data_IF_914920997469
#
_entry.id   IF_914920997469
#
_cell.length_a   1.000
_cell.length_b   1.000
_cell.length_c   1.000
_cell.angle_alpha   90.00
_cell.angle_beta   90.00
_cell.angle_gamma   90.00
#
_symmetry.space_group_name_H-M   'P 1'
#
loop_
_entity.id
_entity.type
_entity.pdbx_description
1 polymer ?
2 non-polymer ?
3 non-polymer ?
4 water ?
#
# COMPACT_ATOMS: atom_id res chain seq x y z
N UNK A 9 -0.59 16.74 -18.55
CA UNK A 9 -0.88 16.06 -19.85
C UNK A 9 0.09 14.89 -20.05
N UNK A 10 -0.38 13.84 -20.66
CA UNK A 10 0.44 12.70 -21.04
C UNK A 10 0.53 12.68 -22.56
N UNK A 11 1.61 12.18 -23.10
CA UNK A 11 1.72 11.94 -24.56
C UNK A 11 1.79 10.41 -24.71
N UNK A 12 0.91 9.84 -25.51
CA UNK A 12 0.87 8.38 -25.78
C UNK A 12 1.04 8.18 -27.28
N UNK A 13 2.01 7.39 -27.69
CA UNK A 13 2.32 7.16 -29.11
C UNK A 13 2.96 5.80 -29.27
N UNK A 14 3.35 5.44 -30.49
CA UNK A 14 4.15 4.21 -30.72
C UNK A 14 5.46 4.64 -31.37
N UNK A 15 6.56 4.00 -31.02
CA UNK A 15 7.88 4.33 -31.57
C UNK A 15 8.03 3.61 -32.94
N UNK A 16 9.22 3.62 -33.51
CA UNK A 16 9.48 3.07 -34.86
C UNK A 16 9.44 1.55 -34.81
N UNK A 17 9.51 0.96 -33.63
CA UNK A 17 9.39 -0.51 -33.43
C UNK A 17 7.93 -0.86 -33.12
N UNK A 18 7.00 0.10 -33.16
CA UNK A 18 5.57 -0.12 -32.91
C UNK A 18 5.27 -0.31 -31.43
N UNK A 19 6.23 0.06 -30.59
CA UNK A 19 6.11 -0.10 -29.11
C UNK A 19 5.46 1.15 -28.51
N UNK A 20 4.53 0.96 -27.61
CA UNK A 20 3.81 2.07 -26.93
C UNK A 20 4.82 2.87 -26.11
N UNK A 21 4.76 4.18 -26.24
CA UNK A 21 5.61 5.12 -25.48
C UNK A 21 4.64 6.05 -24.74
N UNK A 22 4.76 6.15 -23.42
CA UNK A 22 3.97 7.11 -22.61
C UNK A 22 4.99 8.04 -21.93
N UNK A 23 4.94 9.33 -22.22
CA UNK A 23 5.84 10.32 -21.58
C UNK A 23 7.30 9.89 -21.73
N UNK A 24 7.70 9.52 -22.94
CA UNK A 24 9.12 9.20 -23.21
C UNK A 24 9.54 7.80 -22.79
N UNK A 25 8.68 7.03 -22.13
CA UNK A 25 9.00 5.69 -21.60
C UNK A 25 8.35 4.62 -22.47
N UNK A 26 9.14 3.66 -22.91
CA UNK A 26 8.68 2.55 -23.78
C UNK A 26 8.11 1.42 -22.93
N UNK A 27 7.04 0.79 -23.40
CA UNK A 27 6.36 -0.34 -22.74
C UNK A 27 6.27 -1.49 -23.75
N UNK A 28 7.38 -2.19 -23.99
CA UNK A 28 7.40 -3.24 -25.01
C UNK A 28 6.52 -4.47 -24.71
N UNK A 29 6.07 -4.63 -23.47
CA UNK A 29 5.20 -5.76 -23.05
C UNK A 29 3.73 -5.41 -23.28
N UNK A 30 3.43 -4.18 -23.63
CA UNK A 30 2.05 -3.68 -23.73
C UNK A 30 1.45 -3.85 -25.13
N UNK A 31 0.19 -4.24 -25.17
CA UNK A 31 -0.57 -4.35 -26.43
C UNK A 31 -1.27 -3.00 -26.65
N UNK A 32 -2.02 -2.53 -25.65
CA UNK A 32 -2.76 -1.24 -25.71
C UNK A 32 -2.67 -0.51 -24.37
N UNK A 33 -2.80 0.83 -24.39
CA UNK A 33 -2.92 1.62 -23.15
C UNK A 33 -4.40 1.58 -22.76
N UNK A 34 -4.70 1.30 -21.49
CA UNK A 34 -6.09 1.32 -20.96
C UNK A 34 -6.36 2.69 -20.32
N UNK A 35 -5.46 3.14 -19.44
CA UNK A 35 -5.65 4.41 -18.73
C UNK A 35 -4.32 5.01 -18.31
N UNK A 36 -4.18 6.32 -18.48
CA UNK A 36 -3.00 7.05 -18.02
C UNK A 36 -3.16 7.29 -16.52
N UNK A 37 -2.09 7.66 -15.85
CA UNK A 37 -2.11 7.96 -14.40
C UNK A 37 -3.16 9.02 -14.12
N UNK A 38 -3.25 10.06 -14.94
CA UNK A 38 -4.18 11.20 -14.67
C UNK A 38 -5.63 10.69 -14.65
N UNK A 39 -5.99 9.86 -15.60
CA UNK A 39 -7.36 9.28 -15.71
C UNK A 39 -7.61 8.38 -14.49
N UNK A 40 -6.64 7.54 -14.16
CA UNK A 40 -6.77 6.62 -12.99
C UNK A 40 -7.01 7.45 -11.72
N UNK A 41 -6.13 8.42 -11.47
CA UNK A 41 -6.21 9.21 -10.23
C UNK A 41 -7.54 9.97 -10.15
N UNK A 42 -7.99 10.53 -11.28
CA UNK A 42 -9.27 11.29 -11.32
C UNK A 42 -10.42 10.35 -11.00
N UNK A 43 -10.34 9.13 -11.50
CA UNK A 43 -11.41 8.12 -11.32
C UNK A 43 -11.44 7.64 -9.86
N UNK A 44 -10.27 7.47 -9.24
CA UNK A 44 -10.20 7.02 -7.82
C UNK A 44 -10.78 8.13 -6.93
N UNK A 45 -10.40 9.37 -7.19
CA UNK A 45 -10.84 10.49 -6.32
C UNK A 45 -12.37 10.65 -6.46
N UNK A 46 -12.90 10.46 -7.66
CA UNK A 46 -14.34 10.59 -7.90
C UNK A 46 -15.09 9.54 -7.08
N UNK A 47 -14.57 8.32 -7.07
CA UNK A 47 -15.20 7.23 -6.27
C UNK A 47 -15.01 7.55 -4.78
N UNK A 48 -13.86 8.08 -4.38
CA UNK A 48 -13.62 8.47 -2.98
C UNK A 48 -14.73 9.43 -2.54
N UNK A 49 -15.12 10.35 -3.42
CA UNK A 49 -16.17 11.35 -3.10
C UNK A 49 -17.50 10.60 -2.93
N UNK A 50 -17.76 9.63 -3.79
CA UNK A 50 -18.99 8.82 -3.71
C UNK A 50 -19.01 8.01 -2.41
N UNK A 51 -17.87 7.44 -2.02
CA UNK A 51 -17.79 6.59 -0.81
C UNK A 51 -18.04 7.51 0.39
N UNK A 52 -17.37 8.64 0.46
CA UNK A 52 -17.51 9.59 1.59
C UNK A 52 -18.98 10.05 1.67
N UNK A 53 -19.56 10.36 0.54
CA UNK A 53 -20.94 10.90 0.51
C UNK A 53 -21.88 9.80 0.99
N UNK A 54 -21.62 8.55 0.64
CA UNK A 54 -22.50 7.42 1.03
C UNK A 54 -22.40 7.12 2.53
N UNK A 55 -21.21 7.09 3.10
CA UNK A 55 -21.00 6.64 4.50
C UNK A 55 -21.07 7.77 5.54
N UNK A 56 -20.77 8.99 5.14
CA UNK A 56 -20.71 10.13 6.10
C UNK A 56 -21.97 10.19 6.98
N UNK A 57 -23.19 10.06 6.42
CA UNK A 57 -24.39 10.20 7.24
C UNK A 57 -24.81 8.96 8.04
N UNK A 58 -24.09 7.86 7.97
CA UNK A 58 -24.53 6.58 8.57
C UNK A 58 -24.05 6.41 10.00
N UNK A 59 -24.73 5.55 10.76
CA UNK A 59 -24.37 5.21 12.15
C UNK A 59 -24.14 3.68 12.21
N UNK A 60 -23.43 3.20 13.21
CA UNK A 60 -23.22 1.75 13.42
C UNK A 60 -22.84 1.51 14.88
N UNK A 61 -22.47 0.29 15.23
CA UNK A 61 -22.17 -0.08 16.63
C UNK A 61 -21.14 0.86 17.24
N UNK A 62 -21.33 1.25 18.51
CA UNK A 62 -20.43 2.14 19.27
C UNK A 62 -19.53 1.26 20.14
N UNK A 63 -18.26 1.08 19.74
CA UNK A 63 -17.28 0.28 20.50
C UNK A 63 -16.34 1.23 21.26
N UNK A 64 -16.41 2.53 21.00
CA UNK A 64 -15.61 3.55 21.71
C UNK A 64 -16.27 3.82 23.08
N UNK A 65 -17.56 4.10 23.08
CA UNK A 65 -18.31 4.37 24.32
C UNK A 65 -19.05 3.15 24.81
N UNK A 66 -18.80 1.97 24.24
CA UNK A 66 -19.41 0.72 24.71
C UNK A 66 -20.90 0.94 24.77
N UNK A 67 -21.40 1.81 23.89
CA UNK A 67 -22.81 2.19 23.84
C UNK A 67 -23.49 1.39 22.78
N UNK A 68 -24.61 1.88 22.30
CA UNK A 68 -25.37 1.12 21.30
C UNK A 68 -24.89 1.53 19.93
N UNK A 69 -25.38 2.64 19.42
CA UNK A 69 -25.13 3.05 18.02
C UNK A 69 -24.58 4.46 18.04
N UNK A 70 -23.70 4.80 17.10
CA UNK A 70 -23.14 6.16 17.01
C UNK A 70 -22.80 6.47 15.55
N UNK A 71 -22.76 7.75 15.14
CA UNK A 71 -22.33 8.07 13.80
C UNK A 71 -20.92 7.56 13.44
N UNK A 72 -20.69 7.30 12.17
CA UNK A 72 -19.32 6.96 11.71
C UNK A 72 -18.47 8.17 12.10
N UNK A 73 -17.36 7.95 12.79
CA UNK A 73 -16.51 9.01 13.34
C UNK A 73 -15.10 8.48 13.55
N UNK A 74 -14.18 9.32 13.96
CA UNK A 74 -12.83 8.83 14.33
C UNK A 74 -12.99 7.91 15.54
N UNK A 75 -13.97 8.08 16.40
CA UNK A 75 -14.21 7.17 17.55
C UNK A 75 -14.74 5.81 17.04
N UNK A 76 -15.57 5.80 15.99
CA UNK A 76 -16.18 4.59 15.39
C UNK A 76 -16.02 4.68 13.88
N UNK A 77 -14.80 4.46 13.34
CA UNK A 77 -14.59 4.66 11.91
C UNK A 77 -15.20 3.62 10.97
N UNK A 78 -15.31 3.97 9.70
CA UNK A 78 -15.64 2.96 8.68
C UNK A 78 -14.52 1.92 8.73
N UNK A 79 -14.85 0.65 8.64
CA UNK A 79 -13.85 -0.43 8.60
C UNK A 79 -13.57 -0.76 7.13
N UNK A 80 -12.31 -0.63 6.70
CA UNK A 80 -11.91 -0.98 5.32
C UNK A 80 -11.02 -2.23 5.38
N UNK A 81 -11.34 -3.24 4.60
CA UNK A 81 -10.49 -4.46 4.47
C UNK A 81 -9.95 -4.42 3.04
N UNK A 82 -8.63 -4.28 2.90
CA UNK A 82 -7.93 -4.22 1.61
C UNK A 82 -7.37 -5.60 1.27
N UNK A 83 -7.54 -6.03 0.04
CA UNK A 83 -7.14 -7.40 -0.41
C UNK A 83 -5.72 -7.36 -1.01
N UNK A 84 -4.74 -7.92 -0.31
CA UNK A 84 -3.34 -7.97 -0.76
C UNK A 84 -3.17 -9.09 -1.78
N UNK A 85 -2.14 -8.99 -2.62
CA UNK A 85 -1.20 -7.84 -2.74
C UNK A 85 -1.71 -6.82 -3.76
N UNK A 86 -2.62 -7.23 -4.64
CA UNK A 86 -3.01 -6.38 -5.77
C UNK A 86 -3.55 -5.02 -5.41
N UNK A 87 -4.17 -4.88 -4.26
CA UNK A 87 -4.88 -3.62 -3.91
C UNK A 87 -4.03 -2.63 -3.09
N UNK A 88 -2.76 -2.90 -2.78
CA UNK A 88 -2.03 -2.03 -1.81
C UNK A 88 -1.74 -0.60 -2.35
N UNK A 89 -1.43 -0.47 -3.63
CA UNK A 89 -1.12 0.86 -4.23
C UNK A 89 -2.45 1.63 -4.36
N UNK A 90 -3.46 0.95 -4.88
CA UNK A 90 -4.82 1.51 -4.99
C UNK A 90 -5.30 1.98 -3.60
N UNK A 91 -5.11 1.14 -2.57
CA UNK A 91 -5.56 1.46 -1.19
C UNK A 91 -4.82 2.72 -0.68
N UNK A 92 -3.51 2.78 -0.87
CA UNK A 92 -2.68 3.90 -0.40
C UNK A 92 -3.23 5.21 -0.99
N UNK A 93 -3.56 5.18 -2.27
CA UNK A 93 -4.10 6.40 -2.94
C UNK A 93 -5.53 6.69 -2.49
N UNK A 94 -6.37 5.66 -2.45
CA UNK A 94 -7.80 5.83 -2.10
C UNK A 94 -7.92 6.39 -0.66
N UNK A 95 -7.15 5.88 0.29
CA UNK A 95 -7.32 6.32 1.71
C UNK A 95 -6.98 7.82 1.81
N UNK A 96 -6.01 8.27 1.03
CA UNK A 96 -5.60 9.70 1.05
C UNK A 96 -6.72 10.55 0.45
N UNK A 97 -7.41 10.08 -0.56
CA UNK A 97 -8.58 10.80 -1.15
C UNK A 97 -9.75 10.73 -0.14
N UNK A 98 -9.94 9.59 0.50
CA UNK A 98 -11.00 9.47 1.53
C UNK A 98 -10.73 10.48 2.65
N UNK A 99 -9.47 10.65 3.04
CA UNK A 99 -9.09 11.66 4.05
C UNK A 99 -9.36 13.07 3.54
N UNK A 100 -9.09 13.32 2.28
CA UNK A 100 -9.37 14.64 1.66
C UNK A 100 -10.85 14.97 1.82
N UNK A 101 -11.72 13.98 1.66
CA UNK A 101 -13.19 14.17 1.76
C UNK A 101 -13.67 14.01 3.21
N UNK A 102 -12.75 13.79 4.14
CA UNK A 102 -13.10 13.79 5.59
C UNK A 102 -13.83 12.56 6.06
N UNK A 103 -13.72 11.43 5.36
CA UNK A 103 -14.40 10.18 5.78
C UNK A 103 -13.56 9.50 6.86
N UNK A 104 -14.07 9.30 8.09
CA UNK A 104 -13.31 8.59 9.11
C UNK A 104 -13.23 7.10 8.76
N UNK A 105 -12.03 6.54 8.74
CA UNK A 105 -11.85 5.12 8.34
C UNK A 105 -10.56 4.52 8.89
N UNK A 106 -10.52 3.20 8.99
CA UNK A 106 -9.31 2.45 9.40
C UNK A 106 -9.17 1.30 8.40
N UNK A 107 -7.95 0.82 8.18
CA UNK A 107 -7.67 -0.21 7.13
C UNK A 107 -6.99 -1.43 7.73
N UNK A 108 -7.49 -2.61 7.46
CA UNK A 108 -6.82 -3.89 7.80
C UNK A 108 -6.66 -4.63 6.47
N UNK A 109 -5.91 -5.71 6.46
CA UNK A 109 -5.59 -6.45 5.25
C UNK A 109 -5.88 -7.94 5.34
N UNK A 110 -6.33 -8.51 4.23
CA UNK A 110 -6.42 -9.98 4.08
C UNK A 110 -5.76 -10.33 2.75
N UNK A 111 -5.34 -11.58 2.62
CA UNK A 111 -4.73 -12.07 1.38
C UNK A 111 -5.36 -13.43 1.04
N UNK A 112 -5.77 -13.64 -0.20
CA UNK A 112 -6.38 -14.90 -0.68
C UNK A 112 -5.59 -15.40 -1.89
N UNK A 113 -5.65 -16.69 -2.17
CA UNK A 113 -5.01 -17.28 -3.36
C UNK A 113 -5.84 -18.46 -3.84
N UNK A 114 -5.62 -18.91 -5.06
CA UNK A 114 -6.39 -20.01 -5.67
C UNK A 114 -5.48 -21.20 -5.93
N UNK A 115 -5.98 -22.41 -5.80
CA UNK A 115 -5.24 -23.66 -6.11
C UNK A 115 -6.06 -24.40 -7.20
N UNK A 122 -10.29 -23.93 -10.36
CA UNK A 122 -9.53 -23.29 -9.26
C UNK A 122 -10.43 -23.15 -8.02
N UNK A 123 -9.88 -23.36 -6.82
CA UNK A 123 -10.60 -23.21 -5.53
C UNK A 123 -9.85 -22.17 -4.69
N UNK A 124 -10.51 -21.46 -3.78
CA UNK A 124 -9.89 -20.34 -3.01
C UNK A 124 -9.39 -20.80 -1.64
N UNK A 125 -8.33 -20.18 -1.14
CA UNK A 125 -7.77 -20.43 0.21
C UNK A 125 -7.27 -19.10 0.79
N UNK A 126 -7.41 -18.89 2.10
CA UNK A 126 -6.96 -17.65 2.76
C UNK A 126 -5.47 -17.78 3.09
N UNK A 127 -4.63 -16.87 2.60
CA UNK A 127 -3.18 -16.87 2.90
C UNK A 127 -2.96 -16.07 4.18
N UNK A 128 -3.66 -14.96 4.36
CA UNK A 128 -3.50 -14.08 5.53
C UNK A 128 -4.85 -13.55 6.01
N UNK A 129 -5.09 -13.62 7.32
CA UNK A 129 -6.35 -13.18 7.93
C UNK A 129 -6.24 -11.73 8.41
N UNK A 130 -7.36 -11.03 8.50
CA UNK A 130 -7.42 -9.70 9.12
C UNK A 130 -7.14 -9.87 10.61
N UNK A 131 -6.71 -8.82 11.30
CA UNK A 131 -6.43 -8.85 12.76
C UNK A 131 -7.51 -8.06 13.51
N UNK A 132 -8.44 -7.40 12.82
CA UNK A 132 -9.58 -6.68 13.45
C UNK A 132 -10.53 -7.73 14.04
N UNK A 133 -10.99 -7.54 15.27
CA UNK A 133 -11.81 -8.56 16.01
C UNK A 133 -13.12 -7.98 16.58
N UNK A 134 -13.52 -6.77 16.20
CA UNK A 134 -14.77 -6.15 16.67
C UNK A 134 -15.52 -5.50 15.49
N UNK A 135 -15.86 -6.28 14.48
CA UNK A 135 -16.57 -5.78 13.26
C UNK A 135 -18.09 -6.03 13.32
N UNK A 136 -18.57 -6.69 14.37
CA UNK A 136 -20.00 -7.02 14.45
C UNK A 136 -20.77 -5.69 14.55
N UNK A 137 -21.77 -5.49 13.70
CA UNK A 137 -22.61 -4.29 13.76
C UNK A 137 -21.92 -3.11 13.12
N UNK A 138 -20.83 -3.35 12.40
CA UNK A 138 -20.03 -2.26 11.80
C UNK A 138 -20.23 -2.23 10.29
N UNK A 139 -20.16 -1.04 9.70
CA UNK A 139 -20.12 -0.86 8.23
C UNK A 139 -18.72 -1.28 7.77
N UNK A 140 -18.64 -2.20 6.84
CA UNK A 140 -17.35 -2.75 6.34
C UNK A 140 -17.31 -2.55 4.82
N UNK A 141 -16.21 -2.02 4.31
CA UNK A 141 -15.98 -1.82 2.86
C UNK A 141 -14.74 -2.65 2.46
N UNK A 142 -14.87 -3.47 1.44
CA UNK A 142 -13.75 -4.27 0.90
C UNK A 142 -13.14 -3.43 -0.23
N UNK A 143 -11.82 -3.25 -0.24
CA UNK A 143 -11.10 -2.58 -1.36
C UNK A 143 -10.36 -3.69 -2.12
N UNK A 144 -10.71 -3.92 -3.38
CA UNK A 144 -10.12 -4.97 -4.23
C UNK A 144 -9.59 -4.32 -5.52
N UNK A 145 -8.59 -4.93 -6.13
CA UNK A 145 -7.95 -4.40 -7.35
C UNK A 145 -8.88 -4.61 -8.56
N UNK A 146 -9.41 -5.81 -8.70
CA UNK A 146 -10.20 -6.12 -9.91
C UNK A 146 -11.28 -7.18 -9.65
N UNK A 147 -12.41 -7.05 -10.32
CA UNK A 147 -13.47 -8.08 -10.33
C UNK A 147 -13.46 -8.58 -11.79
N UNK A 148 -13.19 -9.86 -12.00
CA UNK A 148 -13.12 -10.49 -13.33
C UNK A 148 -14.17 -11.62 -13.34
N UNK A 149 -13.83 -12.83 -12.91
CA UNK A 149 -14.77 -13.97 -12.78
C UNK A 149 -15.78 -13.69 -11.67
N UNK A 150 -15.39 -12.98 -10.63
CA UNK A 150 -16.24 -12.73 -9.45
C UNK A 150 -16.05 -13.74 -8.32
N UNK A 151 -15.29 -14.77 -8.56
CA UNK A 151 -15.14 -15.90 -7.60
C UNK A 151 -14.34 -15.47 -6.37
N UNK A 152 -13.30 -14.67 -6.58
CA UNK A 152 -12.44 -14.20 -5.46
C UNK A 152 -13.33 -13.40 -4.49
N UNK A 153 -14.12 -12.45 -5.00
CA UNK A 153 -14.95 -11.55 -4.14
C UNK A 153 -16.14 -12.34 -3.54
N UNK A 154 -16.69 -13.31 -4.26
CA UNK A 154 -17.81 -14.12 -3.69
C UNK A 154 -17.26 -14.83 -2.44
N UNK A 155 -16.07 -15.42 -2.54
CA UNK A 155 -15.42 -16.12 -1.41
C UNK A 155 -15.19 -15.15 -0.24
N UNK A 156 -14.64 -13.98 -0.53
CA UNK A 156 -14.27 -13.02 0.55
C UNK A 156 -15.54 -12.51 1.21
N UNK A 157 -16.54 -12.15 0.42
CA UNK A 157 -17.78 -11.54 0.99
C UNK A 157 -18.50 -12.57 1.86
N UNK A 158 -18.57 -13.81 1.40
CA UNK A 158 -19.26 -14.88 2.18
C UNK A 158 -18.52 -15.08 3.51
N UNK A 159 -17.19 -15.06 3.48
CA UNK A 159 -16.38 -15.30 4.69
C UNK A 159 -16.52 -14.11 5.67
N UNK A 160 -16.36 -12.89 5.19
CA UNK A 160 -16.39 -11.71 6.09
C UNK A 160 -17.79 -11.63 6.72
N UNK A 161 -18.82 -11.90 5.93
CA UNK A 161 -20.22 -11.79 6.42
C UNK A 161 -20.45 -12.81 7.54
N UNK A 162 -20.10 -14.06 7.30
CA UNK A 162 -20.32 -15.17 8.27
C UNK A 162 -19.48 -14.99 9.53
N UNK A 163 -18.20 -14.61 9.39
CA UNK A 163 -17.25 -14.56 10.53
C UNK A 163 -17.32 -13.25 11.33
N UNK A 164 -17.71 -12.13 10.71
CA UNK A 164 -17.71 -10.80 11.38
C UNK A 164 -19.13 -10.24 11.62
N UNK A 165 -20.14 -10.71 10.91
CA UNK A 165 -21.55 -10.22 11.08
C UNK A 165 -21.59 -8.67 11.00
N UNK A 166 -21.05 -8.05 9.94
CA UNK A 166 -21.06 -6.62 9.84
C UNK A 166 -22.48 -6.08 9.65
N UNK A 167 -22.71 -4.82 9.98
CA UNK A 167 -24.02 -4.16 9.76
C UNK A 167 -24.27 -4.15 8.26
N UNK A 168 -23.30 -3.69 7.48
CA UNK A 168 -23.38 -3.72 6.01
C UNK A 168 -22.00 -4.12 5.46
N UNK A 169 -21.98 -4.68 4.26
CA UNK A 169 -20.74 -5.12 3.60
C UNK A 169 -20.82 -4.68 2.13
N UNK A 170 -19.93 -3.81 1.71
CA UNK A 170 -19.88 -3.31 0.31
C UNK A 170 -18.48 -3.51 -0.24
N UNK A 171 -18.34 -3.37 -1.54
CA UNK A 171 -17.05 -3.60 -2.25
C UNK A 171 -16.74 -2.42 -3.15
N UNK A 172 -15.52 -1.92 -3.12
CA UNK A 172 -15.02 -0.92 -4.07
C UNK A 172 -13.89 -1.58 -4.85
N UNK A 173 -13.96 -1.59 -6.17
CA UNK A 173 -12.89 -2.13 -7.03
C UNK A 173 -12.26 -1.00 -7.83
N UNK A 174 -10.96 -1.10 -8.07
CA UNK A 174 -10.27 -0.18 -8.96
C UNK A 174 -10.78 -0.49 -10.37
N UNK A 175 -10.83 -1.77 -10.70
CA UNK A 175 -11.17 -2.18 -12.08
C UNK A 175 -12.29 -3.22 -12.15
N UNK A 176 -13.17 -3.06 -13.13
CA UNK A 176 -14.23 -4.04 -13.45
C UNK A 176 -13.91 -4.58 -14.84
N UNK A 177 -13.78 -5.89 -15.00
CA UNK A 177 -13.65 -6.55 -16.31
C UNK A 177 -15.01 -7.25 -16.52
N UNK A 178 -16.00 -6.56 -17.11
CA UNK A 178 -17.36 -7.10 -17.15
C UNK A 178 -17.51 -8.44 -17.86
N UNK A 179 -16.75 -8.62 -18.93
CA UNK A 179 -16.89 -9.82 -19.77
C UNK A 179 -16.37 -11.08 -19.12
N UNK A 180 -15.59 -10.94 -18.05
CA UNK A 180 -15.01 -12.11 -17.38
C UNK A 180 -15.92 -12.83 -16.40
N UNK A 181 -17.11 -12.33 -16.12
CA UNK A 181 -17.94 -12.87 -15.02
C UNK A 181 -18.30 -14.35 -15.23
N UNK A 182 -18.16 -15.17 -14.18
CA UNK A 182 -18.60 -16.58 -14.16
C UNK A 182 -19.63 -16.72 -13.04
N UNK A 183 -19.64 -15.80 -12.08
CA UNK A 183 -20.64 -15.76 -10.98
C UNK A 183 -21.10 -14.30 -10.84
N UNK A 184 -22.31 -14.09 -10.36
CA UNK A 184 -22.89 -12.75 -10.21
C UNK A 184 -22.06 -11.96 -9.19
N UNK A 185 -21.59 -10.80 -9.59
CA UNK A 185 -20.79 -9.90 -8.71
C UNK A 185 -20.83 -8.50 -9.30
N UNK A 186 -21.45 -7.54 -8.66
CA UNK A 186 -21.36 -6.13 -9.11
C UNK A 186 -20.89 -5.33 -7.92
N UNK A 187 -19.61 -4.93 -7.86
CA UNK A 187 -19.17 -4.09 -6.79
C UNK A 187 -20.05 -2.83 -6.65
N UNK A 188 -20.18 -2.33 -5.44
CA UNK A 188 -21.00 -1.12 -5.15
C UNK A 188 -20.30 0.10 -5.77
N UNK A 189 -18.97 0.11 -5.78
CA UNK A 189 -18.16 1.22 -6.31
C UNK A 189 -17.11 0.70 -7.30
N UNK A 190 -17.02 1.29 -8.49
CA UNK A 190 -16.06 0.88 -9.56
C UNK A 190 -15.36 2.15 -10.05
N UNK A 191 -14.04 2.18 -10.04
CA UNK A 191 -13.25 3.35 -10.50
C UNK A 191 -13.11 3.32 -12.02
N UNK A 192 -12.72 2.20 -12.60
CA UNK A 192 -12.40 2.08 -14.05
C UNK A 192 -13.03 0.80 -14.62
N UNK A 193 -13.42 0.80 -15.88
CA UNK A 193 -13.90 -0.42 -16.58
C UNK A 193 -12.75 -0.78 -17.54
N UNK A 194 -12.29 -2.02 -17.53
CA UNK A 194 -11.12 -2.46 -18.35
C UNK A 194 -11.63 -3.38 -19.45
N UNK A 195 -10.87 -3.51 -20.55
CA UNK A 195 -11.22 -4.47 -21.59
C UNK A 195 -11.08 -5.91 -21.06
N UNK A 196 -11.65 -6.88 -21.76
CA UNK A 196 -11.64 -8.32 -21.34
C UNK A 196 -10.29 -8.90 -21.77
N UNK A 197 -9.21 -8.41 -21.17
CA UNK A 197 -7.84 -8.81 -21.51
C UNK A 197 -6.98 -8.81 -20.25
N UNK A 198 -5.79 -9.37 -20.33
CA UNK A 198 -4.82 -9.37 -19.21
C UNK A 198 -4.31 -7.93 -19.08
N UNK A 199 -4.53 -7.30 -17.93
CA UNK A 199 -4.10 -5.90 -17.67
C UNK A 199 -2.84 -5.90 -16.79
N UNK A 200 -1.97 -4.92 -17.00
CA UNK A 200 -0.73 -4.76 -16.20
C UNK A 200 -0.62 -3.28 -15.81
N UNK A 201 0.13 -3.01 -14.75
CA UNK A 201 0.32 -1.64 -14.29
C UNK A 201 -0.52 -1.30 -13.08
N UNK A 202 -0.10 -0.30 -12.33
CA UNK A 202 -0.86 0.23 -11.17
C UNK A 202 -1.42 -0.91 -10.35
N UNK A 203 -0.53 -1.80 -9.92
CA UNK A 203 -0.92 -2.92 -9.05
C UNK A 203 -1.08 -4.22 -9.80
N UNK A 204 -1.35 -4.16 -11.10
CA UNK A 204 -1.57 -5.37 -11.94
C UNK A 204 -0.19 -5.88 -12.37
N UNK A 205 -0.02 -7.20 -12.41
CA UNK A 205 1.33 -7.73 -12.65
C UNK A 205 1.42 -9.04 -13.41
N UNK A 206 2.65 -9.36 -13.80
CA UNK A 206 3.02 -10.69 -14.35
C UNK A 206 4.14 -11.15 -13.40
N UNK A 207 3.85 -12.08 -12.49
CA UNK A 207 4.83 -12.62 -11.50
C UNK A 207 5.47 -11.44 -10.78
N UNK A 208 4.66 -10.50 -10.32
CA UNK A 208 5.07 -9.33 -9.48
C UNK A 208 5.78 -8.26 -10.30
N UNK A 209 5.96 -8.46 -11.59
CA UNK A 209 6.54 -7.41 -12.45
C UNK A 209 5.43 -6.47 -12.91
N UNK A 210 5.77 -5.19 -13.15
CA UNK A 210 4.88 -4.18 -13.79
C UNK A 210 3.93 -3.51 -12.80
N UNK A 211 3.95 -3.89 -11.53
CA UNK A 211 3.00 -3.32 -10.54
C UNK A 211 3.28 -1.83 -10.35
N UNK A 212 4.54 -1.43 -10.50
CA UNK A 212 4.96 -0.03 -10.19
C UNK A 212 4.65 0.96 -11.33
N UNK A 213 4.13 0.47 -12.46
CA UNK A 213 3.76 1.39 -13.57
C UNK A 213 2.64 2.31 -13.08
N UNK A 214 2.68 3.56 -13.54
CA UNK A 214 1.70 4.60 -13.13
C UNK A 214 0.47 4.53 -14.04
N UNK A 215 0.57 3.79 -15.14
CA UNK A 215 -0.52 3.63 -16.13
C UNK A 215 -0.96 2.17 -16.21
N UNK A 216 -2.15 1.91 -16.71
CA UNK A 216 -2.67 0.53 -16.88
C UNK A 216 -2.64 0.22 -18.38
N UNK A 217 -2.14 -0.95 -18.74
CA UNK A 217 -2.05 -1.41 -20.14
C UNK A 217 -2.62 -2.82 -20.27
N UNK A 218 -2.93 -3.24 -21.48
CA UNK A 218 -3.23 -4.66 -21.75
C UNK A 218 -1.87 -5.29 -22.06
N UNK A 219 -1.75 -6.58 -21.82
CA UNK A 219 -0.48 -7.32 -22.00
C UNK A 219 -0.47 -7.99 -23.38
N UNK A 220 0.66 -7.94 -24.06
CA UNK A 220 0.82 -8.68 -25.34
C UNK A 220 0.61 -10.15 -25.01
N UNK A 221 -0.08 -10.91 -25.87
CA UNK A 221 -0.42 -12.28 -25.51
C UNK A 221 0.80 -13.17 -25.21
N UNK A 222 1.92 -12.96 -25.89
CA UNK A 222 3.13 -13.78 -25.68
C UNK A 222 3.98 -13.42 -24.47
N UNK A 223 3.57 -12.45 -23.64
CA UNK A 223 4.36 -11.96 -22.46
C UNK A 223 3.91 -12.56 -21.10
N UNK A 224 2.79 -13.27 -21.00
CA UNK A 224 2.24 -13.74 -19.71
C UNK A 224 3.14 -14.81 -19.03
N UNK A 225 3.92 -15.58 -19.80
CA UNK A 225 4.83 -16.64 -19.27
C UNK A 225 6.30 -16.17 -19.35
N UNK A 226 6.56 -14.88 -19.41
CA UNK A 226 7.93 -14.33 -19.56
C UNK A 226 8.79 -14.60 -18.31
N UNK A 227 8.20 -14.74 -17.12
CA UNK A 227 8.95 -14.92 -15.85
C UNK A 227 8.44 -16.18 -15.14
N UNK A 228 8.82 -17.38 -15.61
CA UNK A 228 8.28 -18.61 -15.05
C UNK A 228 8.83 -18.99 -13.66
N UNK A 229 9.96 -18.43 -13.26
CA UNK A 229 10.63 -18.79 -11.98
C UNK A 229 9.87 -18.22 -10.77
N UNK A 230 9.53 -19.07 -9.81
CA UNK A 230 8.87 -18.67 -8.55
C UNK A 230 9.83 -17.74 -7.81
N UNK A 231 9.32 -16.68 -7.19
CA UNK A 231 10.14 -15.70 -6.45
C UNK A 231 10.42 -16.23 -5.03
N UNK B 9 2.65 24.74 -3.20
CA UNK B 9 2.99 25.57 -2.02
C UNK B 9 1.88 25.28 -1.00
N UNK B 10 2.25 24.91 0.23
CA UNK B 10 1.26 24.60 1.28
C UNK B 10 1.00 25.86 2.12
N UNK B 11 -0.24 26.08 2.54
CA UNK B 11 -0.61 27.22 3.41
C UNK B 11 -0.75 26.64 4.83
N UNK B 12 0.17 27.01 5.72
CA UNK B 12 0.17 26.52 7.13
C UNK B 12 -0.19 27.69 8.04
N UNK B 13 -1.21 27.54 8.87
CA UNK B 13 -1.73 28.60 9.77
C UNK B 13 -2.28 27.98 11.06
N UNK B 14 -2.76 28.81 11.97
CA UNK B 14 -3.45 28.33 13.16
C UNK B 14 -4.78 29.06 13.19
N UNK B 15 -5.86 28.41 13.56
CA UNK B 15 -7.18 29.05 13.69
C UNK B 15 -7.31 29.69 15.09
N UNK B 16 -8.47 30.25 15.37
CA UNK B 16 -8.74 30.94 16.65
C UNK B 16 -8.66 29.98 17.83
N UNK B 17 -8.82 28.68 17.59
CA UNK B 17 -8.73 27.65 18.66
C UNK B 17 -7.25 27.25 18.86
N UNK B 18 -6.33 27.85 18.13
CA UNK B 18 -4.88 27.56 18.23
C UNK B 18 -4.51 26.28 17.48
N UNK B 19 -5.43 25.77 16.68
CA UNK B 19 -5.24 24.47 15.98
C UNK B 19 -4.53 24.68 14.64
N UNK B 20 -3.58 23.80 14.32
CA UNK B 20 -2.83 23.85 13.04
C UNK B 20 -3.81 23.61 11.90
N UNK B 21 -3.73 24.46 10.87
CA UNK B 21 -4.55 24.35 9.64
C UNK B 21 -3.55 24.23 8.47
N UNK B 22 -3.63 23.15 7.67
CA UNK B 22 -2.78 22.98 6.45
C UNK B 22 -3.75 22.89 5.27
N UNK B 23 -3.63 23.82 4.33
CA UNK B 23 -4.51 23.83 3.14
C UNK B 23 -5.97 23.72 3.55
N UNK B 24 -6.40 24.50 4.55
CA UNK B 24 -7.82 24.60 4.93
C UNK B 24 -8.28 23.52 5.88
N UNK B 25 -7.44 22.52 6.13
CA UNK B 25 -7.82 21.37 6.99
C UNK B 25 -7.21 21.58 8.37
N UNK B 26 -8.01 21.40 9.39
CA UNK B 26 -7.56 21.53 10.79
C UNK B 26 -7.06 20.18 11.34
N UNK B 27 -6.04 20.21 12.18
CA UNK B 27 -5.43 19.02 12.81
C UNK B 27 -5.38 19.25 14.33
N UNK B 28 -6.52 19.12 15.02
CA UNK B 28 -6.58 19.44 16.46
C UNK B 28 -5.78 18.47 17.33
N UNK B 29 -5.37 17.33 16.78
CA UNK B 29 -4.57 16.30 17.50
C UNK B 29 -3.10 16.64 17.36
N UNK B 30 -2.73 17.60 16.53
CA UNK B 30 -1.31 17.87 16.22
C UNK B 30 -0.72 18.96 17.11
N UNK B 31 0.55 18.77 17.48
CA UNK B 31 1.30 19.78 18.27
C UNK B 31 2.07 20.64 17.26
N UNK B 32 2.84 20.00 16.37
CA UNK B 32 3.61 20.72 15.35
C UNK B 32 3.56 19.99 14.01
N UNK B 33 3.80 20.73 12.92
CA UNK B 33 3.96 20.14 11.58
C UNK B 33 5.43 19.75 11.43
N UNK B 34 5.73 18.52 11.03
CA UNK B 34 7.11 18.03 10.80
C UNK B 34 7.41 18.21 9.31
N UNK B 35 6.54 17.71 8.45
CA UNK B 35 6.80 17.74 7.01
C UNK B 35 5.51 17.78 6.19
N UNK B 36 5.49 18.63 5.18
CA UNK B 36 4.36 18.73 4.24
C UNK B 36 4.52 17.60 3.22
N UNK B 37 3.44 17.29 2.54
CA UNK B 37 3.44 16.25 1.49
C UNK B 37 4.54 16.53 0.47
N UNK B 38 4.69 17.80 0.07
CA UNK B 38 5.68 18.18 -0.97
C UNK B 38 7.09 17.80 -0.50
N UNK B 39 7.41 18.07 0.77
CA UNK B 39 8.74 17.78 1.33
C UNK B 39 8.90 16.25 1.41
N UNK B 40 7.86 15.57 1.87
CA UNK B 40 7.93 14.09 2.04
C UNK B 40 8.20 13.46 0.67
N UNK B 41 7.42 13.85 -0.33
CA UNK B 41 7.50 13.19 -1.66
C UNK B 41 8.88 13.47 -2.29
N UNK B 42 9.40 14.67 -2.12
CA UNK B 42 10.72 15.03 -2.67
C UNK B 42 11.81 14.17 -1.99
N UNK B 43 11.66 13.90 -0.70
CA UNK B 43 12.65 13.12 0.08
C UNK B 43 12.63 11.65 -0.34
N UNK B 44 11.43 11.12 -0.60
CA UNK B 44 11.26 9.70 -1.00
C UNK B 44 11.86 9.51 -2.40
N UNK B 45 11.52 10.42 -3.31
CA UNK B 45 12.01 10.35 -4.71
C UNK B 45 13.55 10.44 -4.72
N UNK B 46 14.12 11.25 -3.84
CA UNK B 46 15.59 11.42 -3.75
C UNK B 46 16.24 10.11 -3.30
N UNK B 47 15.63 9.45 -2.32
CA UNK B 47 16.16 8.15 -1.81
C UNK B 47 15.97 7.07 -2.89
N UNK B 48 14.88 7.15 -3.63
CA UNK B 48 14.61 6.21 -4.75
C UNK B 48 15.78 6.26 -5.74
N UNK B 49 16.25 7.47 -6.03
CA UNK B 49 17.38 7.65 -6.98
C UNK B 49 18.64 7.01 -6.37
N UNK B 50 18.85 7.20 -5.08
CA UNK B 50 20.00 6.62 -4.35
C UNK B 50 19.95 5.08 -4.42
N UNK B 51 18.76 4.50 -4.22
CA UNK B 51 18.57 3.02 -4.21
C UNK B 51 18.84 2.51 -5.62
N UNK B 52 18.28 3.15 -6.62
CA UNK B 52 18.41 2.72 -8.02
C UNK B 52 19.90 2.80 -8.42
N UNK B 53 20.55 3.87 -8.03
CA UNK B 53 21.98 4.07 -8.39
C UNK B 53 22.83 3.00 -7.70
N UNK B 54 22.48 2.63 -6.48
CA UNK B 54 23.28 1.67 -5.69
C UNK B 54 23.12 0.25 -6.22
N UNK B 55 21.92 -0.15 -6.61
CA UNK B 55 21.62 -1.57 -6.96
C UNK B 55 21.78 -1.90 -8.45
N UNK B 56 21.52 -0.94 -9.32
CA UNK B 56 21.54 -1.23 -10.78
C UNK B 56 22.90 -1.85 -11.20
N UNK B 57 24.04 -1.44 -10.62
CA UNK B 57 25.33 -2.10 -10.95
C UNK B 57 25.57 -3.51 -10.40
N UNK B 58 24.72 -4.00 -9.50
CA UNK B 58 24.99 -5.25 -8.75
C UNK B 58 24.45 -6.49 -9.43
N UNK B 59 24.96 -7.64 -9.02
CA UNK B 59 24.57 -8.94 -9.56
C UNK B 59 24.26 -9.87 -8.39
N UNK B 60 23.52 -10.92 -8.64
CA UNK B 60 23.11 -11.89 -7.59
C UNK B 60 22.62 -13.19 -8.24
N UNK B 61 22.15 -14.13 -7.44
CA UNK B 61 21.82 -15.48 -7.93
C UNK B 61 20.84 -15.38 -9.08
N UNK B 62 21.14 -16.05 -10.17
CA UNK B 62 20.25 -16.15 -11.34
C UNK B 62 19.26 -17.29 -11.08
N UNK B 63 17.98 -17.01 -10.85
CA UNK B 63 16.92 -18.02 -10.67
C UNK B 63 16.07 -18.09 -11.95
N UNK B 64 16.22 -17.15 -12.86
CA UNK B 64 15.50 -17.14 -14.16
C UNK B 64 16.14 -18.15 -15.11
N UNK B 65 17.46 -18.18 -15.20
CA UNK B 65 18.21 -19.04 -16.16
C UNK B 65 19.05 -20.11 -15.50
N UNK B 66 18.79 -20.46 -14.24
CA UNK B 66 19.48 -21.63 -13.61
C UNK B 66 20.95 -21.40 -13.28
N UNK B 67 21.35 -20.24 -12.76
CA UNK B 67 22.70 -19.99 -12.25
C UNK B 67 23.53 -19.28 -13.30
N UNK B 68 24.64 -18.67 -12.93
CA UNK B 68 25.16 -18.56 -11.55
C UNK B 68 24.83 -17.19 -11.01
N UNK B 69 25.63 -16.17 -11.33
CA UNK B 69 25.39 -14.75 -10.92
C UNK B 69 24.99 -13.96 -12.17
N UNK B 70 24.06 -13.02 -12.03
CA UNK B 70 23.54 -12.23 -13.15
C UNK B 70 23.12 -10.84 -12.66
N UNK B 71 23.13 -9.81 -13.51
CA UNK B 71 22.78 -8.49 -13.07
C UNK B 71 21.35 -8.38 -12.56
N UNK B 72 21.12 -7.44 -11.65
CA UNK B 72 19.74 -7.14 -11.23
C UNK B 72 19.02 -6.80 -12.54
N UNK B 73 17.87 -7.41 -12.79
CA UNK B 73 17.11 -7.24 -14.05
C UNK B 73 15.66 -7.59 -13.80
N UNK B 74 14.82 -7.41 -14.80
CA UNK B 74 13.42 -7.85 -14.68
C UNK B 74 13.44 -9.37 -14.52
N UNK B 75 14.42 -10.06 -15.10
CA UNK B 75 14.54 -11.54 -14.94
C UNK B 75 14.93 -11.88 -13.49
N UNK B 76 15.82 -11.11 -12.87
CA UNK B 76 16.32 -11.32 -11.48
C UNK B 76 16.21 -9.99 -10.72
N UNK B 77 15.00 -9.57 -10.33
CA UNK B 77 14.86 -8.27 -9.72
C UNK B 77 15.37 -8.12 -8.29
N UNK B 78 15.60 -6.88 -7.89
CA UNK B 78 15.90 -6.59 -6.48
C UNK B 78 14.67 -7.12 -5.71
N UNK B 79 14.89 -7.75 -4.57
CA UNK B 79 13.77 -8.24 -3.73
C UNK B 79 13.53 -7.20 -2.65
N UNK B 80 12.30 -6.66 -2.56
CA UNK B 80 11.91 -5.69 -1.51
C UNK B 80 10.91 -6.38 -0.56
N UNK B 81 11.18 -6.33 0.75
CA UNK B 81 10.24 -6.85 1.77
C UNK B 81 9.69 -5.62 2.51
N UNK B 82 8.39 -5.39 2.41
CA UNK B 82 7.70 -4.24 3.03
C UNK B 82 7.05 -4.72 4.34
N UNK B 83 7.22 -3.96 5.39
CA UNK B 83 6.72 -4.33 6.74
C UNK B 83 5.31 -3.75 6.95
N UNK B 84 4.31 -4.61 7.00
CA UNK B 84 2.91 -4.20 7.23
C UNK B 84 2.67 -4.12 8.75
N UNK B 85 1.74 -3.25 9.15
CA UNK B 85 0.89 -2.40 8.27
C UNK B 85 1.52 -1.02 8.05
N UNK B 86 2.50 -0.64 8.84
CA UNK B 86 3.02 0.74 8.84
C UNK B 86 3.60 1.24 7.54
N UNK B 87 4.20 0.39 6.74
CA UNK B 87 4.97 0.84 5.53
C UNK B 87 4.18 0.80 4.21
N UNK B 88 2.90 0.47 4.18
CA UNK B 88 2.22 0.21 2.87
C UNK B 88 2.08 1.49 2.01
N UNK B 89 1.83 2.63 2.63
CA UNK B 89 1.61 3.89 1.85
C UNK B 89 2.98 4.34 1.33
N UNK B 90 3.97 4.35 2.22
CA UNK B 90 5.38 4.66 1.84
C UNK B 90 5.84 3.74 0.70
N UNK B 91 5.53 2.45 0.84
CA UNK B 91 5.96 1.45 -0.15
C UNK B 91 5.30 1.79 -1.50
N UNK B 92 4.01 2.07 -1.48
CA UNK B 92 3.26 2.36 -2.73
C UNK B 92 3.91 3.53 -3.48
N UNK B 93 4.31 4.55 -2.74
CA UNK B 93 4.94 5.74 -3.36
C UNK B 93 6.36 5.41 -3.81
N UNK B 94 7.11 4.73 -2.94
CA UNK B 94 8.53 4.45 -3.24
C UNK B 94 8.64 3.59 -4.50
N UNK B 95 7.79 2.57 -4.63
CA UNK B 95 7.97 1.63 -5.78
C UNK B 95 7.75 2.39 -7.10
N UNK B 96 6.82 3.32 -7.10
CA UNK B 96 6.50 4.08 -8.32
C UNK B 96 7.71 4.97 -8.67
N UNK B 97 8.39 5.54 -7.68
CA UNK B 97 9.62 6.32 -7.92
C UNK B 97 10.77 5.40 -8.37
N UNK B 98 10.87 4.21 -7.80
CA UNK B 98 11.90 3.23 -8.22
C UNK B 98 11.65 2.89 -9.70
N UNK B 99 10.39 2.77 -10.07
CA UNK B 99 10.03 2.48 -11.48
C UNK B 99 10.42 3.64 -12.37
N UNK B 100 10.22 4.87 -11.89
CA UNK B 100 10.63 6.07 -12.64
C UNK B 100 12.12 6.03 -12.94
N UNK B 101 12.91 5.53 -11.99
CA UNK B 101 14.39 5.49 -12.11
C UNK B 101 14.83 4.17 -12.75
N UNK B 102 13.90 3.34 -13.15
CA UNK B 102 14.21 2.12 -13.91
C UNK B 102 14.92 1.04 -13.11
N UNK B 103 14.64 0.92 -11.81
CA UNK B 103 15.25 -0.15 -10.98
C UNK B 103 14.34 -1.37 -11.05
N UNK B 104 14.76 -2.52 -11.60
CA UNK B 104 13.94 -3.71 -11.56
C UNK B 104 13.78 -4.18 -10.10
N UNK B 105 12.54 -4.40 -9.67
CA UNK B 105 12.24 -4.83 -8.29
C UNK B 105 10.89 -5.53 -8.18
N UNK B 106 10.73 -6.33 -7.13
CA UNK B 106 9.46 -7.00 -6.81
C UNK B 106 9.26 -6.82 -5.30
N UNK B 107 8.02 -6.78 -4.85
CA UNK B 107 7.70 -6.48 -3.43
C UNK B 107 6.93 -7.61 -2.79
N UNK B 108 7.31 -8.05 -1.61
CA UNK B 108 6.49 -8.98 -0.80
C UNK B 108 6.35 -8.32 0.56
N UNK B 109 5.49 -8.86 1.39
CA UNK B 109 5.15 -8.25 2.68
C UNK B 109 5.33 -9.23 3.82
N UNK B 110 5.80 -8.72 4.94
CA UNK B 110 5.78 -9.47 6.20
C UNK B 110 4.94 -8.58 7.13
N UNK B 111 4.25 -9.15 8.11
CA UNK B 111 3.45 -8.38 9.07
C UNK B 111 3.90 -8.71 10.49
N UNK B 112 4.27 -7.69 11.23
CA UNK B 112 4.71 -7.81 12.63
C UNK B 112 3.72 -7.02 13.49
N UNK B 113 3.57 -7.40 14.74
CA UNK B 113 2.73 -6.62 15.69
C UNK B 113 3.43 -6.45 17.02
N UNK B 114 3.11 -5.36 17.75
CA UNK B 114 3.55 -5.15 19.17
C UNK B 114 2.28 -5.15 20.03
N UNK B 124 8.15 -9.74 20.21
CA UNK B 124 7.33 -9.30 19.05
C UNK B 124 6.69 -10.53 18.42
N UNK B 125 5.56 -10.36 17.75
CA UNK B 125 4.90 -11.48 17.06
C UNK B 125 4.92 -11.27 15.54
N UNK B 126 5.24 -12.31 14.79
CA UNK B 126 5.12 -12.30 13.33
C UNK B 126 3.68 -12.76 13.07
N UNK B 127 2.88 -11.96 12.39
CA UNK B 127 1.46 -12.26 12.12
C UNK B 127 1.33 -12.83 10.71
N UNK B 128 2.17 -12.39 9.78
CA UNK B 128 2.15 -12.89 8.39
C UNK B 128 3.57 -13.02 7.84
N UNK B 129 3.87 -14.17 7.27
CA UNK B 129 5.18 -14.46 6.68
C UNK B 129 5.23 -14.01 5.22
N UNK B 130 6.42 -13.84 4.67
CA UNK B 130 6.58 -13.60 3.23
C UNK B 130 6.14 -14.87 2.47
N UNK B 131 5.69 -14.72 1.24
CA UNK B 131 5.34 -15.85 0.36
C UNK B 131 6.51 -16.14 -0.59
N UNK B 132 7.46 -15.22 -0.72
CA UNK B 132 8.67 -15.44 -1.55
C UNK B 132 9.51 -16.56 -0.92
N UNK B 133 10.04 -17.49 -1.73
CA UNK B 133 10.73 -18.70 -1.22
C UNK B 133 12.11 -18.91 -1.87
N UNK B 134 12.63 -17.96 -2.65
CA UNK B 134 13.92 -18.12 -3.37
C UNK B 134 14.75 -16.84 -3.22
N UNK B 135 15.01 -16.40 -2.00
CA UNK B 135 15.79 -15.17 -1.71
C UNK B 135 17.27 -15.51 -1.43
N UNK B 136 17.62 -16.79 -1.39
CA UNK B 136 19.02 -17.19 -1.10
C UNK B 136 19.93 -16.61 -2.18
N UNK B 137 20.96 -15.87 -1.77
CA UNK B 137 21.93 -15.30 -2.71
C UNK B 137 21.37 -14.13 -3.46
N UNK B 138 20.26 -13.57 -2.99
CA UNK B 138 19.63 -12.38 -3.60
C UNK B 138 19.92 -11.12 -2.80
N UNK B 139 19.89 -9.98 -3.47
CA UNK B 139 19.99 -8.67 -2.81
C UNK B 139 18.58 -8.39 -2.29
N UNK B 140 18.43 -8.16 -1.01
CA UNK B 140 17.12 -7.93 -0.36
C UNK B 140 17.13 -6.56 0.32
N UNK B 141 16.10 -5.75 0.12
CA UNK B 141 15.95 -4.43 0.75
C UNK B 141 14.66 -4.45 1.56
N UNK B 142 14.72 -4.07 2.83
CA UNK B 142 13.52 -3.97 3.70
C UNK B 142 13.03 -2.52 3.65
N UNK B 143 11.74 -2.29 3.40
CA UNK B 143 11.14 -0.95 3.43
C UNK B 143 10.36 -0.89 4.74
N UNK B 144 10.70 0.04 5.61
CA UNK B 144 10.10 0.18 6.94
C UNK B 144 9.68 1.65 7.14
N UNK B 145 8.68 1.88 7.97
CA UNK B 145 8.15 3.24 8.22
C UNK B 145 9.13 4.07 9.05
N UNK B 146 9.58 3.54 10.17
CA UNK B 146 10.41 4.35 11.10
C UNK B 146 11.38 3.49 11.88
N UNK B 147 12.55 4.03 12.21
CA UNK B 147 13.52 3.40 13.14
C UNK B 147 13.51 4.37 14.33
N UNK B 148 13.08 3.90 15.49
CA UNK B 148 12.96 4.73 16.73
C UNK B 148 13.88 4.05 17.74
N UNK B 149 13.38 3.07 18.50
CA UNK B 149 14.22 2.26 19.44
C UNK B 149 15.22 1.41 18.67
N UNK B 150 14.83 0.88 17.51
CA UNK B 150 15.68 -0.02 16.71
C UNK B 150 15.36 -1.49 16.95
N UNK B 151 14.44 -1.78 17.87
CA UNK B 151 14.18 -3.17 18.29
C UNK B 151 13.40 -3.91 17.18
N UNK B 152 12.41 -3.26 16.59
CA UNK B 152 11.56 -3.89 15.54
C UNK B 152 12.46 -4.35 14.39
N UNK B 153 13.35 -3.47 13.93
CA UNK B 153 14.21 -3.80 12.76
C UNK B 153 15.20 -4.91 13.14
N UNK B 154 15.69 -4.92 14.38
CA UNK B 154 16.72 -5.94 14.76
C UNK B 154 16.02 -7.30 14.70
N UNK B 155 14.75 -7.36 15.10
CA UNK B 155 13.93 -8.60 15.07
C UNK B 155 13.72 -9.03 13.61
N UNK B 156 13.28 -8.11 12.77
CA UNK B 156 13.01 -8.41 11.33
C UNK B 156 14.32 -8.82 10.65
N UNK B 157 15.39 -8.08 10.87
CA UNK B 157 16.67 -8.33 10.14
C UNK B 157 17.21 -9.73 10.48
N UNK B 158 17.17 -10.09 11.74
CA UNK B 158 17.69 -11.42 12.18
C UNK B 158 16.83 -12.52 11.57
N UNK B 159 15.52 -12.35 11.58
CA UNK B 159 14.58 -13.34 11.02
C UNK B 159 14.85 -13.50 9.51
N UNK B 160 14.93 -12.39 8.78
CA UNK B 160 15.09 -12.44 7.29
C UNK B 160 16.46 -13.07 6.98
N UNK B 161 17.50 -12.71 7.71
CA UNK B 161 18.88 -13.21 7.46
C UNK B 161 18.88 -14.73 7.66
N UNK B 162 18.26 -15.21 8.73
CA UNK B 162 18.32 -16.65 9.12
C UNK B 162 17.49 -17.49 8.17
N UNK B 163 16.33 -17.01 7.80
CA UNK B 163 15.37 -17.81 6.98
C UNK B 163 15.64 -17.70 5.47
N UNK B 164 16.14 -16.57 4.99
CA UNK B 164 16.30 -16.33 3.53
C UNK B 164 17.76 -16.35 3.07
N UNK B 165 18.71 -16.16 3.99
CA UNK B 165 20.17 -16.18 3.67
C UNK B 165 20.44 -15.35 2.42
N UNK B 166 20.07 -14.06 2.43
CA UNK B 166 20.31 -13.22 1.28
C UNK B 166 21.81 -12.91 1.02
N UNK B 167 22.17 -12.53 -0.18
CA UNK B 167 23.55 -12.11 -0.53
C UNK B 167 23.84 -10.85 0.27
N UNK B 168 22.92 -9.88 0.24
CA UNK B 168 23.00 -8.64 1.06
C UNK B 168 21.61 -8.31 1.61
N UNK B 169 21.56 -7.63 2.73
CA UNK B 169 20.30 -7.22 3.38
C UNK B 169 20.46 -5.78 3.81
N UNK B 170 19.70 -4.86 3.24
CA UNK B 170 19.75 -3.43 3.60
C UNK B 170 18.36 -2.97 4.02
N UNK B 171 18.32 -1.79 4.65
CA UNK B 171 17.06 -1.23 5.17
C UNK B 171 16.91 0.19 4.66
N UNK B 172 15.74 0.51 4.14
CA UNK B 172 15.39 1.89 3.80
C UNK B 172 14.21 2.26 4.72
N UNK B 173 14.31 3.37 5.44
CA UNK B 173 13.22 3.85 6.31
C UNK B 173 12.71 5.18 5.78
N UNK B 174 11.42 5.46 5.95
CA UNK B 174 10.85 6.77 5.63
C UNK B 174 11.38 7.74 6.67
N UNK B 175 11.34 7.34 7.94
CA UNK B 175 11.68 8.24 9.06
C UNK B 175 12.75 7.64 9.98
N UNK B 176 13.68 8.46 10.43
CA UNK B 176 14.66 8.09 11.46
C UNK B 176 14.43 9.04 12.64
N UNK B 177 14.17 8.50 13.83
CA UNK B 177 14.06 9.30 15.09
C UNK B 177 15.34 8.92 15.85
N UNK B 178 16.50 9.55 15.59
CA UNK B 178 17.75 9.12 16.21
C UNK B 178 17.75 9.28 17.75
N UNK B 179 16.91 10.17 18.28
CA UNK B 179 16.87 10.45 19.74
C UNK B 179 16.17 9.36 20.55
N UNK B 180 15.52 8.39 19.90
CA UNK B 180 14.75 7.33 20.59
C UNK B 180 15.47 6.00 20.66
N UNK B 181 16.70 5.91 20.21
CA UNK B 181 17.37 4.59 20.09
C UNK B 181 17.52 3.89 21.44
N UNK B 182 17.32 2.57 21.48
CA UNK B 182 17.57 1.73 22.68
C UNK B 182 18.59 0.65 22.29
N UNK B 183 18.78 0.36 21.00
CA UNK B 183 19.68 -0.70 20.47
C UNK B 183 20.36 -0.13 19.23
N UNK B 184 21.49 -0.68 18.79
CA UNK B 184 22.24 -0.18 17.61
C UNK B 184 21.48 -0.52 16.31
N UNK B 185 21.07 0.50 15.54
CA UNK B 185 20.35 0.32 14.26
C UNK B 185 20.57 1.55 13.40
N UNK B 186 21.29 1.43 12.28
CA UNK B 186 21.55 2.54 11.33
C UNK B 186 21.02 2.10 9.96
N UNK B 187 19.85 2.57 9.52
CA UNK B 187 19.40 2.17 8.22
C UNK B 187 20.36 2.62 7.12
N UNK B 188 20.37 1.90 6.01
CA UNK B 188 21.26 2.18 4.85
C UNK B 188 20.72 3.40 4.09
N UNK B 189 19.42 3.55 4.03
CA UNK B 189 18.75 4.67 3.32
C UNK B 189 17.71 5.30 4.27
N UNK B 190 17.65 6.62 4.35
CA UNK B 190 16.72 7.36 5.25
C UNK B 190 16.15 8.56 4.47
N UNK B 191 14.83 8.67 4.35
CA UNK B 191 14.18 9.77 3.59
C UNK B 191 14.12 11.03 4.46
N UNK B 192 13.69 10.90 5.71
CA UNK B 192 13.46 12.06 6.63
C UNK B 192 13.98 11.77 8.04
N UNK B 193 14.42 12.81 8.75
CA UNK B 193 14.77 12.73 10.18
C UNK B 193 13.62 13.44 10.89
N UNK B 194 13.04 12.83 11.92
CA UNK B 194 11.87 13.37 12.65
C UNK B 194 12.29 13.78 14.07
N UNK B 195 11.54 14.71 14.69
CA UNK B 195 11.84 15.07 16.07
C UNK B 195 11.63 13.90 17.04
N UNK B 196 12.14 14.03 18.26
CA UNK B 196 12.06 12.96 19.30
C UNK B 196 10.67 13.06 19.90
N UNK B 197 9.66 12.81 19.10
CA UNK B 197 8.25 12.96 19.51
C UNK B 197 7.41 11.90 18.82
N UNK B 198 6.20 11.68 19.29
CA UNK B 198 5.27 10.74 18.64
C UNK B 198 4.77 11.41 17.35
N UNK B 199 5.05 10.79 16.22
CA UNK B 199 4.66 11.35 14.89
C UNK B 199 3.39 10.66 14.39
N UNK B 200 2.58 11.39 13.65
CA UNK B 200 1.32 10.88 13.06
C UNK B 200 1.25 11.39 11.62
N UNK B 201 0.48 10.69 10.80
CA UNK B 201 0.33 11.07 9.40
C UNK B 201 1.21 10.26 8.48
N UNK B 202 0.88 10.25 7.19
CA UNK B 202 1.66 9.53 6.16
C UNK B 202 2.07 8.15 6.67
N UNK B 203 1.08 7.35 7.07
CA UNK B 203 1.29 5.98 7.55
C UNK B 203 1.40 5.85 9.06
N UNK B 204 1.75 6.92 9.75
CA UNK B 204 1.95 6.92 11.22
C UNK B 204 0.57 7.08 11.86
N UNK B 205 0.34 6.33 12.91
CA UNK B 205 -1.03 6.21 13.47
C UNK B 205 -1.18 6.25 14.99
N UNK B 206 -2.41 6.44 15.43
CA UNK B 206 -2.84 6.23 16.84
C UNK B 206 -4.00 5.23 16.66
N UNK B 207 -3.82 3.96 17.00
CA UNK B 207 -4.87 2.91 16.83
C UNK B 207 -5.47 2.98 15.42
N UNK B 208 -4.63 3.05 14.39
CA UNK B 208 -5.01 3.01 12.93
C UNK B 208 -5.62 4.33 12.46
N UNK B 209 -5.77 5.31 13.34
CA UNK B 209 -6.24 6.64 12.92
C UNK B 209 -5.05 7.49 12.44
N UNK B 210 -5.29 8.42 11.53
CA UNK B 210 -4.32 9.46 11.06
C UNK B 210 -3.38 8.97 9.96
N UNK B 211 -3.47 7.70 9.55
CA UNK B 211 -2.50 7.14 8.57
C UNK B 211 -2.68 7.84 7.21
N UNK B 212 -3.88 8.31 6.92
CA UNK B 212 -4.23 8.87 5.58
C UNK B 212 -3.82 10.33 5.40
N UNK B 213 -3.32 10.98 6.44
CA UNK B 213 -2.86 12.38 6.33
C UNK B 213 -1.71 12.42 5.31
N UNK B 214 -1.65 13.51 4.54
CA UNK B 214 -0.64 13.69 3.49
C UNK B 214 0.60 14.33 4.09
N UNK B 215 0.51 14.83 5.32
CA UNK B 215 1.64 15.48 6.02
C UNK B 215 1.95 14.72 7.31
N UNK B 216 3.16 14.91 7.84
CA UNK B 216 3.57 14.28 9.11
C UNK B 216 3.53 15.38 10.17
N UNK B 217 2.94 15.09 11.31
CA UNK B 217 2.85 15.99 12.46
C UNK B 217 3.35 15.29 13.72
N UNK B 218 3.61 16.06 14.77
CA UNK B 218 3.87 15.50 16.10
C UNK B 218 2.50 15.46 16.78
N UNK B 219 2.29 14.51 17.67
CA UNK B 219 0.98 14.32 18.37
C UNK B 219 0.99 15.12 19.68
N UNK B 220 -0.11 15.77 20.01
CA UNK B 220 -0.24 16.45 21.31
C UNK B 220 -0.08 15.38 22.39
N UNK B 221 0.63 15.68 23.48
CA UNK B 221 0.90 14.66 24.49
C UNK B 221 -0.38 14.05 25.07
N UNK B 222 -0.36 12.74 25.29
CA UNK B 222 -1.47 12.03 25.94
C UNK B 222 -2.54 11.60 24.96
N UNK B 223 -2.56 12.16 23.74
CA UNK B 223 -3.61 11.84 22.73
C UNK B 223 -3.36 10.42 22.22
N UNK B 224 -2.24 9.79 22.59
CA UNK B 224 -1.92 8.40 22.18
C UNK B 224 -2.92 7.43 22.79
N UNK B 225 -3.72 7.86 23.76
CA UNK B 225 -4.75 7.04 24.45
C UNK B 225 -6.16 7.48 24.06
N UNK B 226 -6.33 8.24 22.98
CA UNK B 226 -7.65 8.79 22.60
C UNK B 226 -8.59 7.66 22.19
N UNK B 227 -8.09 6.57 21.61
CA UNK B 227 -8.91 5.47 21.03
C UNK B 227 -8.55 4.16 21.72
N UNK B 228 -8.99 3.92 22.97
CA UNK B 228 -8.57 2.73 23.70
C UNK B 228 -9.18 1.41 23.21
N UNK B 229 -10.30 1.46 22.50
CA UNK B 229 -11.04 0.26 22.09
C UNK B 229 -10.29 -0.52 21.02
N UNK B 230 -10.07 -1.81 21.24
CA UNK B 230 -9.48 -2.67 20.18
C UNK B 230 -10.42 -2.72 18.93
N UNK B 231 -9.81 -2.60 17.74
CA UNK B 231 -10.59 -2.62 16.48
C UNK B 231 -10.85 -4.09 16.12
X LIG C 1 -6.64 -10.73 -11.90
X LIG C 1 -5.79 -10.06 -12.75
X LIG C 1 -4.51 -9.65 -12.64
X LIG C 1 -3.89 -8.98 -13.68
X LIG C 1 -2.73 -8.63 -13.57
X LIG C 1 -4.62 -8.74 -14.83
X LIG C 1 -5.96 -9.13 -15.01
X LIG C 1 -6.54 -8.86 -16.07
X LIG C 1 -6.53 -9.81 -13.91
X LIG C 1 -7.80 -10.34 -13.76
X LIG C 1 -7.81 -10.87 -12.56
X LIG C 1 -6.43 -11.07 -10.98
X LIG C 1 -4.00 -9.85 -11.80
X LIG C 1 -4.17 -8.25 -15.57
X LIG C 1 -8.68 -11.36 -12.13
X LIG D 1 -11.57 -12.98 -10.10
X LIG D 1 -12.66 -11.96 -10.04
X LIG D 1 -11.47 -13.62 -11.44
X LIG D 1 -11.90 -14.02 -9.09
X LIG D 1 -10.29 -12.22 -9.77
X LIG E 1 6.59 3.55 16.00
X LIG E 1 5.77 4.65 15.85
X LIG E 1 4.49 4.80 15.45
X LIG E 1 3.92 6.05 15.39
X LIG E 1 2.75 6.21 15.05
X LIG E 1 4.68 7.12 15.74
X LIG E 1 5.99 7.02 16.15
X LIG E 1 6.57 8.03 16.43
X LIG E 1 6.52 5.74 16.20
X LIG E 1 7.79 5.32 16.57
X LIG E 1 7.77 4.02 16.43
X LIG E 1 6.34 2.59 15.83
X LIG E 1 3.95 3.99 15.21
X LIG E 1 4.26 8.04 15.70
X LIG E 1 8.62 3.38 16.64
X LIG F 1 10.94 0.87 16.98
X LIG F 1 9.66 1.11 16.21
X LIG F 1 11.06 -0.60 17.28
X LIG F 1 10.89 1.64 18.26
X LIG F 1 12.20 1.24 16.23
#
# INVERSE_FOLDING_TARGET
MISSQQAMVHVVSRNAEGVIVVDGKAYPMAEELVATESVIQRSIKAVAKQIADFYRPLSHRDTHGGGGVAPISDENPLIIISVLKGSYIFTADMVRYLGDYGLPHVVDFLRVASYRGTSSTNKMQLLAETQFKALRGKHVLILEDIVDSGKTLRYILDKVQREHQPATLKVCVLADKPGGRRVTMQPDFVCLTVPNKYVIGYGFEVNDRFRCFRHIFTLRPGEARRYPAHL
MISSQQAMVHVVSRNAEGVIVVDGKAYPMAEELVATESVIQRSIKAVAKQIADFYRPLSHRDTHGGGGVAPISDENPLIIISVLKGSYIFTADMVRYLGDYGLPHVVDFLRVASYRGTSSTNKMQLLAETQFKALRGKHVLILEDIVDSGKTLRYILDKVQREHQPATLKVCVLADKPGGRRVTMQPDFVCLTVPNKYVIGYGFEVNDRFRCFRHIFTLRPGEARRYPAHL
XAN N9 C4 N3 C2 O2 N1 C6 O6 C5 N7 C8 HN9 HN3 HN1 H8
PO4 P O1 O2 O3 O4
XAN N9 C4 N3 C2 O2 N1 C6 O6 C5 N7 C8 HN9 HN3 HN1 H8
PO4 P O1 O2 O3 O4
#
